data_IF_684143644441
#
_entry.id   IF_684143644441
#
_cell.length_a   1.000
_cell.length_b   1.000
_cell.length_c   1.000
_cell.angle_alpha   90.00
_cell.angle_beta   90.00
_cell.angle_gamma   90.00
#
_symmetry.space_group_name_H-M   'P 1'
#
loop_
_entity.id
_entity.type
_entity.pdbx_description
1 polymer ?
#
# COMPACT_ATOMS: atom_id res chain seq x y z
N UNK A 1 56.96 30.45 19.27
CA UNK A 1 55.07 30.52 18.54
C UNK A 1 55.05 28.98 19.02
N UNK A 2 54.25 28.57 18.94
CA UNK A 2 53.52 27.69 18.69
C UNK A 2 52.62 27.01 18.20
N UNK A 3 52.30 26.21 16.84
CA UNK A 3 51.45 25.71 16.47
C UNK A 3 50.40 24.93 16.49
N UNK A 4 49.25 25.29 17.01
CA UNK A 4 48.11 24.14 17.51
C UNK A 4 47.65 23.87 16.35
N UNK A 5 47.80 22.38 15.87
CA UNK A 5 46.95 21.24 14.64
C UNK A 5 45.60 20.80 15.37
N UNK A 6 44.22 21.35 14.96
CA UNK A 6 43.16 21.13 15.21
C UNK A 6 42.97 20.20 14.44
N UNK A 7 42.61 18.91 15.50
CA UNK A 7 42.00 17.37 14.13
C UNK A 7 40.30 17.81 14.62
N UNK A 8 39.82 17.49 13.66
CA UNK A 8 38.15 17.44 13.21
C UNK A 8 37.55 16.37 13.94
N UNK A 9 36.48 15.78 14.24
CA UNK A 9 35.84 14.67 14.85
C UNK A 9 35.43 14.02 13.88
N UNK A 10 35.60 12.54 13.84
CA UNK A 10 35.52 11.78 12.56
C UNK A 10 33.48 11.54 12.48
N UNK A 11 32.86 12.27 13.06
CA UNK A 11 31.42 12.16 12.45
C UNK A 11 30.92 13.19 11.53
N UNK A 12 31.77 13.74 10.98
CA UNK A 12 31.22 14.70 8.99
C UNK A 12 31.70 13.71 7.70
N UNK A 13 32.13 12.65 8.39
CA UNK A 13 32.61 11.48 7.17
C UNK A 13 31.47 10.82 6.41
N UNK A 14 30.87 11.44 4.93
CA UNK A 14 29.83 11.18 4.44
C UNK A 14 29.73 8.95 3.97
N UNK A 15 28.84 8.56 4.76
CA UNK A 15 29.46 6.82 3.88
C UNK A 15 28.48 7.05 2.75
N UNK A 16 29.30 6.12 1.59
CA UNK A 16 28.80 5.69 0.39
C UNK A 16 27.70 4.70 -0.26
N UNK A 17 27.08 5.00 -0.46
CA UNK A 17 25.52 4.69 -0.75
C UNK A 17 25.68 3.11 -1.98
N UNK A 18 25.65 2.17 -1.23
CA UNK A 18 25.74 0.68 -1.92
C UNK A 18 24.71 0.57 -2.80
N UNK A 19 24.45 0.49 -4.06
CA UNK A 19 24.08 0.62 -5.18
C UNK A 19 23.07 -1.09 -5.39
N UNK A 20 21.96 -1.38 -5.44
CA UNK A 20 20.58 -2.09 -5.10
C UNK A 20 20.38 -3.07 -6.35
N UNK A 21 21.54 -3.31 -7.46
CA UNK A 21 21.17 -3.94 -8.45
C UNK A 21 22.54 -4.94 -9.22
N UNK A 22 22.20 -5.96 -8.34
CA UNK A 22 23.22 -7.33 -9.03
C UNK A 22 22.31 -8.67 -8.20
N UNK A 23 21.31 -8.80 -8.74
CA UNK A 23 20.76 -10.54 -8.77
C UNK A 23 20.14 -10.68 -9.76
N UNK A 24 19.73 -10.98 -10.88
CA UNK A 24 19.36 -11.47 -12.03
C UNK A 24 20.63 -11.66 -13.04
N UNK A 25 21.55 -12.77 -12.59
CA UNK A 25 22.36 -12.99 -13.73
C UNK A 25 22.18 -15.33 -13.89
N UNK A 26 21.01 -16.01 -14.17
CA UNK A 26 21.06 -17.07 -14.40
C UNK A 26 20.62 -17.05 -16.06
N UNK A 27 21.60 -17.22 -16.46
CA UNK A 27 21.66 -17.53 -18.03
C UNK A 27 23.37 -18.47 -18.32
N UNK A 28 22.83 -19.82 -18.24
CA UNK A 28 24.17 -20.20 -18.37
C UNK A 28 23.96 -21.82 -19.12
N UNK A 29 24.50 -21.85 -20.23
CA UNK A 29 23.99 -23.28 -21.14
C UNK A 29 25.51 -24.11 -20.83
N UNK A 30 25.63 -25.28 -20.64
CA UNK A 30 26.06 -26.34 -21.09
C UNK A 30 25.51 -27.56 -21.11
N UNK A 31 26.16 -29.00 -22.14
CA UNK A 31 26.41 -29.34 -23.61
C UNK A 31 26.18 -30.61 -23.69
N UNK A 32 26.77 -30.86 -24.92
CA UNK A 32 26.24 -32.08 -25.32
C UNK A 32 26.57 -33.16 -24.53
N UNK A 33 25.71 -34.52 -24.33
CA UNK A 33 26.65 -36.03 -24.66
C UNK A 33 25.43 -36.68 -25.23
N UNK A 34 25.89 -37.65 -26.03
CA UNK A 34 25.76 -38.76 -26.77
C UNK A 34 26.09 -40.21 -25.95
N UNK A 35 24.92 -41.12 -25.68
CA UNK A 35 25.98 -42.28 -26.36
C UNK A 35 24.84 -43.46 -27.18
N UNK A 36 25.64 -43.97 -28.06
CA UNK A 36 24.67 -45.10 -29.24
C UNK A 36 24.09 -46.22 -28.79
N UNK A 37 23.62 -46.86 -29.50
CA UNK A 37 23.21 -48.44 -29.62
C UNK A 37 21.98 -49.32 -29.17
N UNK A 38 21.07 -50.05 -29.49
CA UNK A 38 21.35 -50.93 -31.12
C UNK A 38 20.10 -51.35 -31.27
N UNK A 39 19.93 -51.95 -32.53
CA UNK A 39 19.21 -52.72 -34.00
C UNK A 39 17.53 -53.60 -32.88
N UNK A 40 16.79 -53.65 -33.82
CA UNK A 40 16.03 -54.87 -33.50
C UNK A 40 14.42 -54.77 -35.46
N UNK A 41 14.60 -55.66 -35.79
CA UNK A 41 14.41 -55.63 -37.13
C UNK A 41 12.61 -55.52 -37.64
N UNK A 42 12.20 -55.69 -38.94
CA UNK A 42 11.47 -55.96 -39.11
C UNK A 42 9.65 -55.56 -38.77
N UNK A 43 8.11 -55.26 -39.48
CA UNK A 43 8.69 -55.24 -41.26
C UNK A 43 7.24 -54.49 -41.69
N UNK A 44 7.23 -53.95 -42.99
CA UNK A 44 6.30 -53.23 -43.62
C UNK A 44 4.97 -52.73 -43.26
N UNK A 45 4.33 -51.79 -44.02
CA UNK A 45 4.29 -51.48 -45.81
C UNK A 45 3.49 -50.26 -45.87
N UNK A 46 3.49 -49.41 -46.75
CA UNK A 46 2.48 -48.68 -47.37
C UNK A 46 2.57 -47.12 -47.50
N UNK A 47 3.13 -46.58 -48.24
CA UNK A 47 3.06 -45.43 -48.74
C UNK A 47 2.51 -44.35 -48.78
N UNK A 48 2.71 -43.01 -48.90
CA UNK A 48 2.54 -41.78 -49.75
C UNK A 48 1.06 -41.02 -48.57
N UNK A 49 2.12 -39.63 -48.62
CA UNK A 49 1.47 -38.39 -48.67
C UNK A 49 -0.08 -37.92 -48.48
N UNK A 50 -0.46 -37.62 -47.36
CA UNK A 50 -1.34 -36.39 -47.58
C UNK A 50 -0.94 -35.32 -46.45
N UNK A 51 -0.77 -33.98 -46.99
CA UNK A 51 -0.72 -32.69 -46.83
C UNK A 51 -1.51 -32.16 -45.46
N UNK A 52 -2.02 -32.47 -44.47
CA UNK A 52 -2.93 -32.00 -43.30
C UNK A 52 -3.24 -30.01 -43.79
N UNK A 53 -4.06 -30.34 -44.26
CA UNK A 53 -4.84 -28.85 -44.45
C UNK A 53 -5.99 -28.60 -43.29
N UNK A 54 -5.68 -28.92 -42.40
CA UNK A 54 -6.85 -28.90 -40.78
C UNK A 54 -6.93 -27.45 -40.47
N UNK A 55 -8.53 -27.15 -40.53
CA UNK A 55 -9.27 -26.65 -39.82
C UNK A 55 -10.13 -25.37 -39.61
N UNK A 56 -10.28 -25.28 -41.29
CA UNK A 56 -10.86 -24.53 -41.88
C UNK A 56 -12.68 -24.84 -41.90
N UNK A 57 -12.33 -25.87 -43.57
CA UNK A 57 -13.71 -26.34 -43.68
C UNK A 57 -14.72 -27.29 -42.60
N UNK A 58 -14.76 -27.95 -41.85
CA UNK A 58 -15.33 -28.45 -40.47
C UNK A 58 -15.99 -26.93 -39.63
N UNK A 59 -15.04 -26.10 -39.51
CA UNK A 59 -16.42 -25.07 -38.70
C UNK A 59 -17.38 -24.38 -39.84
N UNK A 60 -16.65 -24.15 -41.05
CA UNK A 60 -17.52 -23.47 -41.84
C UNK A 60 -19.01 -24.16 -42.27
N UNK A 61 -18.60 -25.49 -42.10
CA UNK A 61 -20.23 -27.02 -42.60
C UNK A 61 -20.30 -26.63 -41.63
N UNK A 62 -20.27 -26.83 -39.81
CA UNK A 62 -21.19 -26.55 -38.88
C UNK A 62 -21.74 -25.60 -38.80
N UNK A 63 -21.23 -24.50 -39.07
CA UNK A 63 -21.98 -23.04 -39.06
C UNK A 63 -22.98 -22.63 -40.23
N UNK A 64 -22.40 -23.29 -41.39
CA UNK A 64 -24.03 -23.23 -42.56
C UNK A 64 -24.69 -24.62 -41.84
N UNK A 65 -24.85 -25.70 -41.48
CA UNK A 65 -25.94 -26.24 -40.46
C UNK A 65 -26.40 -25.77 -39.79
N UNK A 66 -25.94 -24.71 -38.53
CA UNK A 66 -27.06 -24.08 -37.66
C UNK A 66 -27.10 -22.53 -38.26
N UNK A 67 -26.80 -21.99 -39.45
CA UNK A 67 -27.46 -21.13 -39.97
C UNK A 67 -27.36 -21.05 -41.37
N UNK A 68 -28.20 -22.02 -41.98
CA UNK A 68 -28.17 -22.30 -43.33
C UNK A 68 -28.29 -21.12 -44.61
N UNK A 69 -28.04 -21.04 -45.76
CA UNK A 69 -27.61 -19.86 -46.47
C UNK A 69 -29.26 -19.61 -46.89
N UNK A 70 -29.66 -20.21 -47.47
CA UNK A 70 -30.81 -20.08 -47.77
C UNK A 70 -32.53 -19.81 -47.30
N UNK A 71 -31.69 -19.59 -46.09
CA UNK A 71 -33.07 -18.60 -45.19
C UNK A 71 -32.34 -17.22 -45.07
N UNK A 72 -33.95 -16.56 -45.09
CA UNK A 72 -34.15 -14.93 -44.68
C UNK A 72 -34.28 -15.24 -42.96
N UNK A 73 -33.00 -14.79 -42.33
CA UNK A 73 -33.84 -14.35 -40.93
C UNK A 73 -34.42 -13.17 -40.27
N UNK A 74 -35.50 -13.56 -39.38
CA UNK A 74 -36.06 -12.01 -39.27
C UNK A 74 -36.06 -10.92 -40.20
N UNK A 75 -36.82 -11.55 -41.65
CA UNK A 75 -37.10 -10.35 -42.47
C UNK A 75 -35.40 -9.95 -43.07
N UNK A 76 -34.36 -9.91 -42.59
CA UNK A 76 -33.20 -9.92 -43.08
C UNK A 76 -32.21 -10.88 -43.99
N UNK A 77 -31.19 -10.84 -44.57
CA UNK A 77 -30.22 -11.30 -45.56
C UNK A 77 -29.26 -11.66 -44.58
N UNK A 78 -28.16 -12.74 -44.36
CA UNK A 78 -27.93 -13.25 -43.66
C UNK A 78 -26.23 -12.57 -43.28
N UNK A 79 -26.52 -12.08 -44.18
CA UNK A 79 -25.06 -11.19 -44.47
C UNK A 79 -25.31 -9.83 -43.10
N UNK A 80 -26.33 -9.26 -43.15
CA UNK A 80 -26.96 -8.66 -42.08
C UNK A 80 -26.71 -9.02 -40.75
N UNK A 81 -27.76 -10.62 -40.53
CA UNK A 81 -27.84 -11.03 -39.07
C UNK A 81 -26.50 -11.05 -38.78
N UNK A 82 -25.34 -11.50 -39.45
CA UNK A 82 -23.68 -11.37 -38.83
C UNK A 82 -22.81 -10.64 -38.68
N UNK A 83 -23.83 -9.77 -39.42
CA UNK A 83 -22.93 -8.02 -39.03
C UNK A 83 -23.41 -7.41 -37.58
N UNK A 84 -24.69 -7.71 -37.56
CA UNK A 84 -25.43 -7.35 -36.17
C UNK A 84 -25.04 -8.08 -34.89
N UNK A 85 -24.75 -9.49 -35.37
CA UNK A 85 -24.42 -10.28 -34.09
C UNK A 85 -22.80 -10.38 -33.94
N UNK A 86 -22.15 -9.90 -34.92
CA UNK A 86 -20.62 -10.11 -34.95
C UNK A 86 -20.27 -8.48 -33.96
N UNK A 87 -21.20 -7.74 -34.33
CA UNK A 87 -21.42 -6.10 -33.32
C UNK A 87 -21.37 -5.74 -32.40
N UNK A 88 -22.54 -6.63 -32.04
CA UNK A 88 -22.94 -6.84 -30.47
C UNK A 88 -22.08 -7.97 -30.11
N UNK A 89 -21.47 -8.74 -30.68
CA UNK A 89 -20.31 -9.79 -29.32
C UNK A 89 -19.19 -8.42 -29.67
N UNK A 90 -18.37 -7.69 -30.41
CA UNK A 90 -17.38 -6.52 -30.12
C UNK A 90 -17.99 -5.68 -29.29
N UNK A 91 -18.97 -5.39 -29.18
CA UNK A 91 -19.55 -4.14 -28.70
C UNK A 91 -19.74 -5.05 -26.63
N UNK A 92 -20.11 -6.08 -26.66
CA UNK A 92 -19.92 -6.99 -25.50
C UNK A 92 -18.56 -6.72 -24.74
N UNK A 93 -17.63 -7.31 -25.53
CA UNK A 93 -16.03 -7.66 -25.46
C UNK A 93 -15.23 -6.40 -25.23
N UNK A 94 -15.96 -4.93 -25.80
CA UNK A 94 -15.81 -3.52 -25.34
C UNK A 94 -16.00 -3.21 -23.75
N UNK A 95 -17.04 -3.86 -23.51
CA UNK A 95 -17.59 -3.56 -21.83
C UNK A 95 -17.12 -4.78 -21.09
N UNK A 96 -16.95 -5.59 -21.48
CA UNK A 96 -16.43 -6.30 -20.46
C UNK A 96 -14.62 -5.95 -20.09
N UNK A 97 -14.05 -5.70 -21.34
CA UNK A 97 -12.82 -4.91 -20.71
C UNK A 97 -12.41 -3.52 -20.48
N UNK A 98 -14.05 -3.13 -21.12
CA UNK A 98 -13.92 -1.38 -20.02
C UNK A 98 -14.05 -1.35 -18.64
N UNK A 99 -14.83 -2.24 -18.53
CA UNK A 99 -15.18 -2.29 -17.16
C UNK A 99 -13.96 -3.33 -16.23
N UNK A 100 -13.56 -3.97 -17.05
CA UNK A 100 -12.22 -5.06 -16.21
C UNK A 100 -11.04 -3.98 -16.17
N UNK A 101 -11.02 -3.25 -17.12
CA UNK A 101 -9.40 -1.89 -16.96
C UNK A 101 -10.20 -1.16 -15.96
N UNK A 102 -11.44 -0.78 -16.02
CA UNK A 102 -12.07 1.11 -15.70
C UNK A 102 -12.55 0.60 -13.98
N UNK A 103 -12.03 -0.55 -13.40
CA UNK A 103 -12.67 -0.62 -11.79
C UNK A 103 -11.59 -1.52 -11.08
N UNK A 104 -10.14 -1.13 -11.77
CA UNK A 104 -9.18 -1.79 -10.81
C UNK A 104 -7.39 -0.99 -11.15
N UNK A 105 -8.10 0.10 -10.57
CA UNK A 105 -6.88 0.78 -9.99
C UNK A 105 -6.50 1.99 -9.01
N UNK A 106 -7.88 1.96 -7.75
CA UNK A 106 -7.65 3.30 -7.18
C UNK A 106 -6.22 2.76 -5.87
N UNK A 107 -5.32 3.30 -6.32
CA UNK A 107 -3.82 3.81 -6.03
C UNK A 107 -3.95 3.97 -4.19
N UNK A 108 -4.00 3.32 -4.16
CA UNK A 108 -3.97 3.64 -2.49
C UNK A 108 -2.94 3.92 -1.93
N UNK A 109 -2.38 4.93 -2.15
CA UNK A 109 -0.86 5.85 -1.75
C UNK A 109 -1.27 5.43 -0.13
N UNK A 110 -0.17 4.09 0.90
CA UNK A 110 -0.37 3.90 1.95
C UNK A 110 0.28 5.29 2.60
N UNK A 111 -0.15 6.35 3.57
CA UNK A 111 0.04 7.43 4.13
C UNK A 111 1.12 6.65 4.91
N UNK A 112 2.49 6.79 5.16
CA UNK A 112 3.33 6.92 6.53
C UNK A 112 2.97 6.95 7.74
N UNK A 113 2.98 6.17 8.51
CA UNK A 113 2.19 6.63 9.68
C UNK A 113 3.29 7.93 10.47
N UNK A 114 2.68 8.54 11.57
CA UNK A 114 3.48 10.16 12.10
C UNK A 114 4.45 8.76 13.16
N UNK A 115 4.77 8.08 12.93
CA UNK A 115 6.28 7.81 13.90
C UNK A 115 7.36 8.50 13.97
N UNK A 116 8.62 8.69 15.11
CA UNK A 116 9.58 9.29 14.95
C UNK A 116 10.19 9.50 13.98
N UNK A 117 10.54 7.89 13.29
CA UNK A 117 11.17 8.05 12.22
C UNK A 117 10.82 8.91 10.54
N UNK A 118 9.51 8.98 10.99
CA UNK A 118 8.91 10.07 9.33
C UNK A 118 9.20 11.14 9.68
N UNK A 119 10.09 11.82 10.07
CA UNK A 119 9.96 13.39 10.75
C UNK A 119 8.98 14.53 10.20
N UNK A 120 8.13 14.99 10.62
CA UNK A 120 7.24 16.20 9.89
C UNK A 120 6.45 16.79 10.54
N UNK A 121 5.61 17.52 10.22
CA UNK A 121 4.48 17.93 11.03
C UNK A 121 3.68 17.46 10.93
N UNK A 122 2.45 16.69 11.73
CA UNK A 122 1.17 15.82 11.41
C UNK A 122 -0.04 16.84 11.58
N UNK A 123 -0.85 16.57 11.35
CA UNK A 123 -2.61 17.36 11.98
C UNK A 123 -3.38 16.23 11.79
N UNK A 124 -4.34 16.33 13.33
CA UNK A 124 -5.36 14.82 13.12
C UNK A 124 -6.21 15.80 14.31
N UNK A 125 -6.96 14.83 14.65
CA UNK A 125 -8.03 15.32 16.10
C UNK A 125 -7.19 15.34 16.94
N UNK A 126 -7.85 15.79 18.41
CA UNK A 126 -7.60 16.72 19.23
C UNK A 126 -8.53 16.27 20.30
N UNK A 127 -8.28 15.17 21.48
CA UNK A 127 -9.46 15.30 22.42
C UNK A 127 -8.58 15.33 23.54
N UNK A 128 -9.50 15.01 24.81
CA UNK A 128 -9.21 14.96 26.08
C UNK A 128 -9.76 13.28 26.55
N UNK A 129 -8.88 12.93 27.71
CA UNK A 129 -9.51 12.67 28.67
C UNK A 129 -9.00 12.20 30.17
N UNK A 130 -9.53 11.63 31.17
CA UNK A 130 -9.32 11.54 32.56
C UNK A 130 -8.14 10.34 32.95
N UNK A 131 -6.74 11.09 33.03
CA UNK A 131 -5.71 9.52 32.95
C UNK A 131 -5.77 8.77 34.50
N UNK A 132 -5.33 7.54 34.21
CA UNK A 132 -4.57 6.44 35.05
C UNK A 132 -3.44 5.97 34.70
N UNK A 133 -3.47 4.51 35.25
CA UNK A 133 -2.68 4.06 34.64
C UNK A 133 -2.58 4.07 33.20
N UNK A 134 -1.67 4.08 32.49
CA UNK A 134 -1.79 4.07 30.97
C UNK A 134 -0.58 2.94 30.66
N UNK A 135 -1.00 2.80 29.15
CA UNK A 135 -0.20 1.87 28.21
C UNK A 135 1.47 1.81 28.45
N UNK A 136 1.79 2.57 28.93
CA UNK A 136 3.03 2.72 29.33
C UNK A 136 3.80 2.31 31.13
N UNK A 137 2.94 1.70 31.54
CA UNK A 137 3.05 1.35 32.96
C UNK A 137 3.16 2.47 34.13
N UNK A 138 2.78 3.73 33.42
CA UNK A 138 3.00 4.99 34.15
C UNK A 138 1.50 5.34 34.48
N UNK A 139 1.48 5.72 35.97
CA UNK A 139 -0.11 6.13 36.72
C UNK A 139 0.37 7.65 36.29
N UNK A 140 -0.52 8.52 35.89
CA UNK A 140 -0.67 9.92 35.46
C UNK A 140 -1.83 10.43 36.19
N UNK A 141 -2.05 11.54 35.91
CA UNK A 141 -2.76 12.85 36.46
C UNK A 141 -3.41 13.78 35.55
N UNK A 142 -4.59 14.19 35.52
CA UNK A 142 -5.46 15.09 34.04
C UNK A 142 -4.22 16.86 34.42
N UNK A 143 -3.32 16.66 35.57
CA UNK A 143 -2.72 18.08 35.78
C UNK A 143 -1.42 18.25 34.91
N UNK A 144 -1.06 16.94 34.30
CA UNK A 144 0.58 16.37 33.98
C UNK A 144 0.18 16.62 32.50
N UNK A 145 1.84 17.42 31.84
CA UNK A 145 1.39 17.86 30.51
C UNK A 145 2.00 16.35 29.69
N UNK A 146 1.09 15.44 29.73
CA UNK A 146 1.27 14.34 28.47
C UNK A 146 -0.04 13.70 27.74
N UNK A 147 -0.06 12.49 26.97
CA UNK A 147 -1.01 12.53 25.92
C UNK A 147 -0.97 10.73 25.95
N UNK A 148 -2.45 10.34 25.35
CA UNK A 148 -2.26 9.00 24.92
C UNK A 148 -2.13 9.48 23.11
N UNK A 149 -1.27 8.50 22.91
CA UNK A 149 -1.17 8.15 20.91
C UNK A 149 -2.18 7.23 20.29
N UNK A 150 -2.35 7.37 19.11
CA UNK A 150 -3.09 6.15 18.82
C UNK A 150 -2.58 5.18 18.64
N UNK A 151 -3.72 4.25 18.76
CA UNK A 151 -3.18 2.57 19.16
C UNK A 151 -2.49 2.20 17.45
N UNK A 152 -2.68 2.69 16.79
CA UNK A 152 -2.07 2.21 15.23
C UNK A 152 -0.74 2.96 15.49
N UNK A 153 -0.31 3.90 15.72
CA UNK A 153 1.25 4.10 16.25
C UNK A 153 2.03 3.49 17.39
N UNK A 154 1.09 3.27 18.29
CA UNK A 154 1.70 2.47 19.16
C UNK A 154 2.13 1.03 18.78
N UNK A 155 0.75 0.58 18.62
CA UNK A 155 1.21 -0.68 18.05
C UNK A 155 2.27 -1.02 17.02
N UNK A 156 2.32 -0.22 16.15
CA UNK A 156 3.20 -0.45 14.58
C UNK A 156 4.61 -0.20 15.22
N UNK A 157 4.64 0.90 16.35
CA UNK A 157 5.98 0.84 17.09
C UNK A 157 6.74 0.13 17.98
N UNK A 158 5.80 -0.78 18.52
CA UNK A 158 6.14 -1.77 19.16
C UNK A 158 7.17 -3.07 18.70
N UNK A 159 8.43 -3.56 19.71
CA UNK A 159 8.92 -4.35 19.37
C UNK A 159 9.24 -5.54 20.77
N UNK A 160 8.30 -5.40 21.52
CA UNK A 160 7.84 -6.79 22.07
C UNK A 160 6.65 -6.82 22.43
N UNK A 161 5.77 -7.80 23.22
CA UNK A 161 4.56 -8.37 23.48
C UNK A 161 4.13 -7.12 24.93
N UNK A 162 5.31 -6.82 25.73
CA UNK A 162 4.79 -5.46 26.46
C UNK A 162 4.54 -4.31 26.55
N UNK A 163 3.48 -3.88 26.57
CA UNK A 163 3.19 -2.44 25.90
C UNK A 163 3.82 -1.21 26.79
N UNK A 164 4.90 -1.68 28.33
CA UNK A 164 5.25 -0.80 28.97
C UNK A 164 7.01 -0.42 28.36
N UNK A 165 7.12 -1.37 27.39
CA UNK A 165 8.31 -1.58 26.71
C UNK A 165 8.51 -0.80 25.39
N UNK A 166 7.20 -0.33 25.54
CA UNK A 166 7.07 0.62 23.67
C UNK A 166 8.01 1.81 23.54
N UNK A 167 8.96 1.74 22.06
CA UNK A 167 9.64 3.11 22.54
C UNK A 167 9.01 4.07 22.15
N UNK A 168 7.65 4.57 21.86
CA UNK A 168 6.99 5.64 22.23
C UNK A 168 6.61 5.91 23.44
N UNK A 169 6.59 5.02 24.60
CA UNK A 169 7.02 5.88 25.70
C UNK A 169 7.91 6.77 26.44
N UNK A 170 6.95 7.88 26.73
CA UNK A 170 8.33 8.90 27.79
C UNK A 170 8.85 9.91 26.52
N UNK A 171 8.53 9.67 24.79
CA UNK A 171 8.80 10.31 23.97
C UNK A 171 8.00 11.61 24.03
N UNK A 172 8.65 12.75 23.55
CA UNK A 172 7.55 14.50 23.51
C UNK A 172 7.12 14.51 22.05
N UNK A 173 6.31 15.08 22.32
CA UNK A 173 5.54 15.65 21.01
C UNK A 173 4.68 17.44 21.39
N UNK A 174 5.35 18.22 20.50
CA UNK A 174 4.60 19.23 20.05
C UNK A 174 3.93 19.53 19.60
N UNK A 175 2.61 19.74 20.48
CA UNK A 175 1.31 20.26 19.85
C UNK A 175 1.23 21.74 19.10
N UNK A 176 0.71 22.41 18.35
CA UNK A 176 0.34 23.42 17.90
C UNK A 176 -1.01 23.89 17.21
N UNK A 177 -1.95 24.88 18.03
CA UNK A 177 -3.00 25.01 17.24
C UNK A 177 -3.59 26.51 17.61
N UNK A 178 -3.85 27.23 16.71
CA UNK A 178 -4.28 28.45 16.65
C UNK A 178 -5.02 28.49 17.34
N UNK A 179 -5.11 30.35 17.64
CA UNK A 179 -6.22 30.32 18.75
C UNK A 179 -7.63 31.11 18.50
N UNK A 180 -8.27 31.19 19.05
CA UNK A 180 -9.86 31.04 18.83
C UNK A 180 -9.69 32.82 18.27
N UNK A 181 -9.10 33.77 19.13
CA UNK A 181 -8.97 34.86 18.87
C UNK A 181 -8.10 35.52 17.31
N UNK A 182 -7.84 34.66 16.52
CA UNK A 182 -7.76 34.62 14.93
C UNK A 182 -6.04 34.98 15.36
N UNK A 183 -5.48 35.45 16.34
CA UNK A 183 -4.26 35.99 16.14
C UNK A 183 -3.09 34.76 16.83
N UNK A 184 -2.44 34.25 16.55
CA UNK A 184 -1.03 34.05 16.70
C UNK A 184 -1.46 31.98 17.21
N UNK A 185 -0.62 31.46 17.59
CA UNK A 185 -0.57 30.02 18.27
C UNK A 185 -0.84 29.67 19.90
N UNK A 186 -1.58 28.88 20.28
CA UNK A 186 -0.77 27.78 21.48
C UNK A 186 -0.08 27.03 20.99
N UNK A 187 0.98 26.71 21.57
CA UNK A 187 1.97 25.55 21.54
C UNK A 187 2.30 24.89 23.57
N UNK A 188 2.06 23.56 22.82
CA UNK A 188 2.20 22.74 24.53
C UNK A 188 2.97 21.74 24.35
N UNK A 189 3.82 21.34 24.72
CA UNK A 189 5.18 20.08 24.82
C UNK A 189 4.30 19.05 25.81
N UNK A 190 3.88 17.82 24.97
CA UNK A 190 3.49 16.65 26.31
C UNK A 190 4.62 15.99 25.77
N UNK A 191 4.19 14.95 27.15
CA UNK A 191 4.84 13.19 27.20
C UNK A 191 3.63 12.31 26.71
N UNK A 192 4.07 11.26 26.01
CA UNK A 192 3.60 9.85 25.61
C UNK A 192 3.47 9.02 26.68
N UNK A 193 2.57 8.86 27.37
CA UNK A 193 1.99 7.78 28.75
C UNK A 193 1.34 6.78 28.57
N UNK A 194 0.70 6.64 27.33
CA UNK A 194 -1.19 5.82 27.03
C UNK A 194 -1.25 5.72 25.58
N UNK A 195 -2.26 4.85 25.42
CA UNK A 195 -2.66 4.03 24.27
C UNK A 195 -4.13 4.09 23.60
N UNK A 196 -4.22 5.20 23.35
CA UNK A 196 -5.95 5.74 22.29
C UNK A 196 -6.49 4.92 21.85
N UNK A 197 -7.64 3.63 22.16
CA UNK A 197 -7.67 2.71 21.72
C UNK A 197 -9.07 3.07 20.44
N UNK A 198 -9.25 4.24 20.44
CA UNK A 198 -10.48 5.08 19.30
C UNK A 198 -10.19 5.84 18.50
N UNK A 199 -8.74 6.78 18.61
CA UNK A 199 -7.78 7.33 17.76
C UNK A 199 -7.80 7.11 16.68
N UNK A 200 -7.46 7.66 15.51
CA UNK A 200 -6.83 7.57 13.73
C UNK A 200 -5.69 8.28 14.35
N UNK A 201 -4.61 7.48 13.43
CA UNK A 201 -3.59 7.69 13.37
C UNK A 201 -2.24 8.65 13.59
N UNK A 202 -3.26 10.45 13.35
CA UNK A 202 -2.85 11.39 13.59
C UNK A 202 -3.62 12.14 15.14
N UNK A 203 -4.44 11.26 15.12
CA UNK A 203 -5.32 12.03 16.68
C UNK A 203 -4.50 11.90 17.73
N UNK A 204 -4.70 12.51 18.76
CA UNK A 204 -4.10 12.43 19.79
C UNK A 204 -4.99 12.80 21.25
N UNK A 205 -5.01 11.90 22.67
CA UNK A 205 -5.93 12.27 23.66
C UNK A 205 -5.08 12.82 24.60
N UNK A 206 -5.84 13.90 25.19
CA UNK A 206 -4.70 14.75 26.15
C UNK A 206 -5.42 14.93 27.24
N UNK A 207 -4.29 14.82 28.03
CA UNK A 207 -4.90 15.45 29.61
C UNK A 207 -5.73 16.83 29.56
N UNK A 208 -6.90 17.32 30.36
CA UNK A 208 -7.85 17.96 30.08
C UNK A 208 -7.46 19.12 30.09
N UNK A 209 -5.81 19.42 31.14
CA UNK A 209 -5.09 20.58 31.73
C UNK A 209 -4.32 20.63 30.55
N UNK A 210 -4.21 20.13 29.65
CA UNK A 210 -3.34 20.36 28.20
C UNK A 210 -4.12 20.83 27.35
N UNK A 211 -5.50 19.91 26.88
CA UNK A 211 -6.73 20.53 26.20
C UNK A 211 -7.12 21.69 26.33
N UNK A 212 -7.41 22.37 27.54
CA UNK A 212 -7.84 23.28 28.14
C UNK A 212 -7.07 24.90 27.42
N UNK A 213 -5.67 23.94 27.41
CA UNK A 213 -4.37 25.39 26.81
C UNK A 213 -4.48 25.55 25.40
N UNK A 214 -5.66 24.77 24.61
CA UNK A 214 -5.75 24.39 23.30
C UNK A 214 -6.94 24.96 22.55
N UNK A 215 -8.06 24.54 23.25
CA UNK A 215 -9.12 24.85 23.47
C UNK A 215 -9.85 25.20 24.25
N UNK A 216 -11.37 25.60 24.14
CA UNK A 216 -12.22 24.92 25.23
C UNK A 216 -12.77 24.15 25.89
N UNK A 217 -12.34 23.22 26.96
CA UNK A 217 -13.37 22.17 27.09
C UNK A 217 -14.86 21.68 26.06
N UNK A 218 -15.47 22.51 26.62
CA UNK A 218 -16.64 22.36 25.65
C UNK A 218 -16.95 22.05 24.17
N UNK A 219 -15.36 22.25 23.39
CA UNK A 219 -15.53 21.54 22.48
C UNK A 219 -15.37 20.50 21.97
N UNK A 220 -15.04 19.24 22.84
CA UNK A 220 -14.95 18.09 23.10
C UNK A 220 -13.67 17.23 22.01
N UNK A 221 -13.40 17.70 20.96
CA UNK A 221 -12.67 17.48 19.78
C UNK A 221 -12.23 19.09 18.60
N UNK A 222 -11.09 18.82 18.74
CA UNK A 222 -10.20 19.90 17.74
C UNK A 222 -9.40 20.01 16.88
N UNK A 223 -9.11 19.91 16.23
CA UNK A 223 -8.27 20.05 14.82
C UNK A 223 -6.75 20.58 15.47
N UNK A 224 -5.73 20.03 15.60
CA UNK A 224 -4.49 20.39 15.74
C UNK A 224 -3.77 19.90 14.80
N UNK A 225 -2.44 20.26 14.88
CA UNK A 225 -0.92 19.60 13.89
C UNK A 225 0.05 19.77 15.55
N UNK A 226 1.33 18.73 15.18
CA UNK A 226 2.10 18.46 15.87
C UNK A 226 3.03 17.99 15.39
N UNK A 227 3.74 17.82 16.45
CA UNK A 227 5.25 17.08 15.54
C UNK A 227 6.17 16.37 17.05
N UNK A 228 6.88 15.16 16.57
CA UNK A 228 7.98 14.75 17.74
C UNK A 228 9.03 15.56 17.75
N UNK A 229 9.83 15.83 19.24
CA UNK A 229 10.69 16.12 19.48
C UNK A 229 11.71 15.32 19.67
#
# INVERSE_FOLDING_TARGET
MATTIHETPEWETPTPKQSFLSKYNLFSKPESTLPTTKEGSSDSSGNAVATETFGIHTLAERFNNVLPANRTYFGRSRKVLLLIVGGAILLLLALILGLGLGLGLKHSSSKALPLPSNGGIFTGDLTYYAPGLGACGITSSSSESICAVSHIIFDAASTSSDPNANPLCGKKIRITRQKESGSGNNTVDVTVVDRCVGCKAEDLDLSITVFEKLALEAEGRVTGSWAWL
#
